data_IF_465570897408
#
_entry.id   IF_465570897408
#
_cell.length_a   1.000
_cell.length_b   1.000
_cell.length_c   1.000
_cell.angle_alpha   90.00
_cell.angle_beta   90.00
_cell.angle_gamma   90.00
#
_symmetry.space_group_name_H-M   'P 1'
#
loop_
_entity.id
_entity.type
_entity.pdbx_description
1 polymer ?
#
# COMPACT_ATOMS: atom_id res chain seq x y z
N UNK A 1 -14.54 36.03 7.80
CA UNK A 1 -15.43 35.15 7.30
C UNK A 1 -16.90 35.46 7.56
N UNK A 2 -17.68 36.28 7.37
CA UNK A 2 -18.80 36.25 7.37
C UNK A 2 -20.17 35.03 6.70
N UNK A 3 -19.99 33.88 7.06
CA UNK A 3 -20.19 33.06 6.33
C UNK A 3 -22.27 33.63 6.31
N UNK A 4 -22.64 34.16 5.27
CA UNK A 4 -24.42 34.75 5.61
C UNK A 4 -25.00 33.83 5.09
N UNK A 5 -25.64 32.85 6.22
CA UNK A 5 -26.72 31.34 5.78
C UNK A 5 -27.87 31.26 4.83
N UNK A 6 -28.18 32.95 4.86
CA UNK A 6 -28.91 33.43 3.96
C UNK A 6 -29.17 33.18 2.43
N UNK A 7 -27.61 33.28 2.21
CA UNK A 7 -27.11 33.19 0.66
C UNK A 7 -26.76 31.76 0.19
N UNK A 8 -26.99 30.49 1.29
CA UNK A 8 -27.10 29.15 0.75
C UNK A 8 -28.33 28.44 0.65
N UNK A 9 -28.55 27.77 -0.05
CA UNK A 9 -29.64 26.89 -0.28
C UNK A 9 -30.04 26.43 0.83
N UNK A 10 -31.35 26.60 0.93
CA UNK A 10 -32.19 25.82 2.47
C UNK A 10 -31.37 24.32 2.39
N UNK A 11 -31.51 23.73 2.21
CA UNK A 11 -30.78 22.23 2.11
C UNK A 11 -29.28 22.23 2.63
N UNK A 12 -28.67 22.97 2.31
CA UNK A 12 -26.96 23.05 2.53
C UNK A 12 -26.80 23.86 3.91
N UNK A 13 -27.58 24.51 4.65
CA UNK A 13 -27.58 25.45 6.01
C UNK A 13 -27.48 24.96 6.64
N UNK A 14 -27.95 23.57 7.02
CA UNK A 14 -27.55 22.84 7.89
C UNK A 14 -26.31 22.17 8.16
N UNK A 15 -25.89 21.71 7.14
CA UNK A 15 -24.43 21.69 6.88
C UNK A 15 -22.99 22.24 7.00
N UNK A 16 -24.03 23.75 6.93
CA UNK A 16 -22.68 25.25 6.62
C UNK A 16 -22.56 25.43 8.50
N UNK A 17 -24.39 25.27 8.82
CA UNK A 17 -24.26 25.74 10.64
C UNK A 17 -23.41 24.41 11.62
N UNK A 18 -23.44 23.46 11.01
CA UNK A 18 -23.07 22.01 11.71
C UNK A 18 -21.23 22.49 11.21
N UNK A 19 -20.34 22.59 10.43
CA UNK A 19 -19.10 22.73 10.37
C UNK A 19 -19.24 24.14 10.86
N UNK A 20 -19.61 25.32 10.99
CA UNK A 20 -19.05 26.54 12.02
C UNK A 20 -19.32 26.78 13.69
N UNK A 21 -20.33 25.04 13.84
CA UNK A 21 -20.34 24.91 15.18
C UNK A 21 -19.09 23.96 15.33
N UNK A 22 -18.68 23.20 14.53
CA UNK A 22 -17.16 22.04 14.61
C UNK A 22 -16.02 23.21 14.74
N UNK A 23 -16.25 24.37 14.08
CA UNK A 23 -14.93 24.81 13.63
C UNK A 23 -14.79 26.08 15.09
N UNK A 24 -15.85 26.61 15.21
CA UNK A 24 -15.97 27.40 16.88
C UNK A 24 -15.94 26.40 18.12
N UNK A 25 -16.12 25.34 18.22
CA UNK A 25 -15.93 24.39 19.26
C UNK A 25 -14.39 23.53 19.23
N UNK A 26 -13.55 23.63 17.88
CA UNK A 26 -12.44 23.46 17.90
C UNK A 26 -11.07 24.43 18.14
N UNK A 27 -11.73 26.23 18.18
CA UNK A 27 -11.38 27.35 18.91
C UNK A 27 -10.93 27.27 20.17
N UNK A 28 -12.61 26.75 20.77
CA UNK A 28 -12.26 26.97 21.95
C UNK A 28 -11.73 25.78 22.56
N UNK A 29 -11.03 24.52 22.66
CA UNK A 29 -10.40 23.74 22.55
C UNK A 29 -8.82 24.48 22.35
N UNK A 30 -8.09 24.81 21.08
CA UNK A 30 -7.19 25.02 20.62
C UNK A 30 -7.53 26.27 20.44
N UNK A 31 -7.12 27.69 21.34
CA UNK A 31 -7.58 29.16 20.59
C UNK A 31 -6.27 29.51 19.31
N UNK A 32 -5.35 28.68 19.14
CA UNK A 32 -4.47 29.35 18.09
C UNK A 32 -4.42 28.64 16.62
N UNK A 33 -4.45 26.97 17.02
CA UNK A 33 -5.11 26.38 15.71
C UNK A 33 -5.98 26.03 15.44
N UNK A 34 -7.17 25.87 16.46
CA UNK A 34 -8.64 25.13 15.95
C UNK A 34 -8.11 24.00 14.98
N UNK A 35 -9.19 24.19 13.96
CA UNK A 35 -9.49 22.92 12.84
C UNK A 35 -7.91 23.06 12.45
N UNK A 36 -7.34 24.03 12.33
CA UNK A 36 -6.06 23.49 10.92
C UNK A 36 -5.36 23.13 11.69
N UNK A 37 -5.51 22.91 13.57
CA UNK A 37 -4.49 21.90 14.06
C UNK A 37 -4.62 20.55 14.27
N UNK A 38 -6.36 20.05 13.37
CA UNK A 38 -6.46 18.89 13.20
C UNK A 38 -6.17 18.38 11.89
N UNK A 39 -6.14 19.43 10.98
CA UNK A 39 -6.26 19.33 9.33
C UNK A 39 -4.34 19.22 9.25
N UNK A 40 -3.82 19.62 10.36
CA UNK A 40 -2.02 19.63 10.32
C UNK A 40 -1.54 18.26 10.72
N UNK A 41 -2.03 17.55 11.81
CA UNK A 41 -2.20 16.70 12.00
C UNK A 41 -2.84 15.37 11.18
N UNK A 42 -3.44 15.80 10.74
CA UNK A 42 -3.91 14.24 9.46
C UNK A 42 -3.51 14.26 8.43
N UNK A 43 -2.55 15.42 8.24
CA UNK A 43 -1.25 15.41 6.99
C UNK A 43 -0.35 14.99 7.39
N UNK A 44 0.73 15.47 8.64
CA UNK A 44 1.75 14.74 9.18
C UNK A 44 1.34 13.02 9.38
N UNK A 45 -0.38 12.59 9.73
CA UNK A 45 -0.33 11.04 9.69
C UNK A 45 0.06 10.22 8.13
N UNK A 46 -0.75 11.30 7.05
CA UNK A 46 -0.96 11.01 5.74
C UNK A 46 1.12 10.94 4.84
N UNK A 47 1.59 11.86 5.79
CA UNK A 47 3.21 11.75 5.38
C UNK A 47 3.92 10.30 6.02
N UNK A 48 3.18 10.19 7.25
CA UNK A 48 4.19 8.92 7.73
C UNK A 48 3.54 7.60 7.44
N UNK A 49 2.25 7.51 6.93
CA UNK A 49 1.45 6.17 6.51
C UNK A 49 2.30 5.94 4.76
N UNK A 50 2.62 7.31 3.89
CA UNK A 50 3.03 7.05 2.76
C UNK A 50 4.27 6.54 3.13
N UNK A 51 5.32 7.25 3.79
CA UNK A 51 6.89 6.63 4.09
C UNK A 51 6.79 5.57 4.41
N UNK A 52 6.06 5.11 5.46
CA UNK A 52 5.88 3.41 5.73
C UNK A 52 5.79 2.45 5.07
N UNK A 53 4.48 3.45 4.10
CA UNK A 53 4.08 1.97 2.99
C UNK A 53 5.12 2.01 1.71
N UNK A 54 5.92 3.48 1.63
CA UNK A 54 7.49 3.11 0.55
C UNK A 54 8.07 2.33 1.04
N UNK A 55 8.45 2.24 2.78
CA UNK A 55 9.58 1.14 3.41
C UNK A 55 9.40 -0.26 2.70
N UNK A 56 8.25 -0.63 3.00
CA UNK A 56 7.41 -2.07 3.23
C UNK A 56 7.65 -2.21 1.36
N UNK A 57 7.25 -1.78 0.80
CA UNK A 57 6.95 -2.04 -0.94
C UNK A 57 9.00 -2.12 -1.04
N UNK A 58 9.85 -1.25 -0.71
CA UNK A 58 11.48 -1.36 -1.19
C UNK A 58 11.56 -2.94 -0.39
N UNK A 59 11.28 -3.07 0.40
CA UNK A 59 11.62 -4.27 1.50
C UNK A 59 11.21 -5.22 0.55
N UNK A 60 10.10 -5.39 -0.15
CA UNK A 60 9.70 -6.63 -0.80
C UNK A 60 10.58 -6.90 -2.00
N UNK A 61 10.86 -5.52 -2.66
CA UNK A 61 11.40 -5.51 -4.18
C UNK A 61 12.76 -6.05 -3.87
N UNK A 62 13.54 -5.63 -2.52
CA UNK A 62 14.80 -6.17 -1.89
C UNK A 62 14.61 -7.52 -1.59
N UNK A 63 13.74 -8.27 -0.99
CA UNK A 63 14.01 -9.64 -0.61
C UNK A 63 13.76 -10.49 -2.15
N UNK A 64 12.87 -9.97 -2.46
CA UNK A 64 12.56 -10.50 -4.27
C UNK A 64 14.11 -10.94 -5.09
N UNK A 65 14.55 -9.65 -5.04
CA UNK A 65 16.29 -9.04 -5.58
C UNK A 65 17.09 -10.42 -5.48
N UNK A 66 16.87 -10.68 -3.50
CA UNK A 66 17.57 -11.28 -3.41
C UNK A 66 17.52 -13.31 -3.25
N UNK A 67 15.90 -13.40 -3.84
CA UNK A 67 15.99 -14.36 -3.89
C UNK A 67 16.22 -14.58 -5.61
N UNK A 68 15.78 -13.69 -6.51
CA UNK A 68 16.62 -14.02 -7.84
C UNK A 68 17.80 -14.07 -7.93
N UNK A 69 18.69 -13.43 -7.03
CA UNK A 69 20.60 -13.93 -7.11
C UNK A 69 20.59 -15.29 -6.44
N UNK A 70 20.12 -15.63 -5.51
CA UNK A 70 20.30 -16.77 -4.97
C UNK A 70 20.74 -17.77 -6.18
N UNK A 71 19.27 -17.67 -6.59
CA UNK A 71 18.48 -18.69 -7.83
C UNK A 71 19.73 -18.61 -9.03
N UNK A 72 20.86 -17.50 -9.53
CA UNK A 72 21.56 -17.62 -9.80
C UNK A 72 23.06 -17.98 -9.99
N UNK A 73 23.29 -18.69 -8.77
CA UNK A 73 24.57 -18.72 -8.45
C UNK A 73 24.43 -20.41 -8.35
N UNK A 74 23.80 -21.12 -8.46
CA UNK A 74 23.42 -22.53 -8.87
C UNK A 74 23.56 -23.19 -10.08
N UNK A 75 24.10 -22.13 -11.38
CA UNK A 75 24.00 -22.68 -12.59
C UNK A 75 24.93 -22.54 -13.10
N UNK A 76 26.30 -22.01 -12.40
CA UNK A 76 27.40 -22.40 -13.13
C UNK A 76 28.76 -22.94 -12.03
N UNK A 77 28.59 -24.35 -12.12
CA UNK A 77 29.95 -25.07 -11.35
C UNK A 77 30.39 -25.36 -12.67
N UNK A 78 32.11 -25.31 -12.74
CA UNK A 78 33.14 -25.65 -13.93
C UNK A 78 32.55 -26.87 -13.84
N UNK A 79 32.11 -27.88 -14.89
CA UNK A 79 31.94 -29.37 -14.97
C UNK A 79 33.52 -29.65 -15.68
N UNK A 80 33.92 -30.39 -14.62
CA UNK A 80 35.08 -31.72 -14.70
C UNK A 80 34.24 -33.06 -15.55
N UNK A 81 34.73 -33.60 -16.87
CA UNK A 81 33.82 -34.79 -17.62
C UNK A 81 34.55 -35.83 -16.77
N UNK A 82 33.67 -36.75 -16.41
CA UNK A 82 34.09 -37.66 -15.96
C UNK A 82 32.53 -39.06 -16.66
N UNK A 83 32.86 -39.80 -17.10
CA UNK A 83 31.80 -40.40 -17.64
C UNK A 83 31.30 -41.69 -16.53
N UNK A 84 29.89 -42.08 -16.29
CA UNK A 84 29.03 -43.48 -16.35
C UNK A 84 28.31 -43.49 -15.81
N UNK A 85 27.31 -43.94 -16.30
CA UNK A 85 26.06 -44.85 -16.03
C UNK A 85 24.46 -44.04 -16.19
N UNK A 86 23.97 -44.93 -16.95
CA UNK A 86 22.16 -44.82 -16.94
C UNK A 86 21.39 -44.98 -16.13
N UNK A 87 20.42 -44.84 -16.58
CA UNK A 87 19.08 -44.07 -15.42
C UNK A 87 18.74 -45.47 -14.43
N UNK A 88 17.15 -44.30 -13.54
CA UNK A 88 16.11 -44.99 -13.47
C UNK A 88 15.76 -45.39 -12.00
N UNK A 89 14.95 -44.39 -11.11
CA UNK A 89 13.55 -44.78 -10.61
C UNK A 89 13.00 -43.44 -9.80
N UNK A 90 11.67 -43.55 -10.10
CA UNK A 90 10.48 -42.85 -9.20
C UNK A 90 10.52 -43.52 -7.83
N UNK A 91 10.99 -42.42 -6.66
CA UNK A 91 9.95 -42.42 -5.83
C UNK A 91 9.42 -40.89 -5.41
N UNK A 92 8.22 -40.71 -5.25
CA UNK A 92 7.56 -38.98 -4.88
C UNK A 92 8.80 -39.18 -3.02
N UNK A 93 9.15 -37.76 -3.15
CA UNK A 93 8.21 -36.65 -2.36
C UNK A 93 8.62 -35.20 -2.58
N UNK A 94 7.34 -35.04 -3.21
CA UNK A 94 7.17 -33.82 -3.29
C UNK A 94 6.64 -32.71 -2.04
N UNK A 95 7.79 -32.69 -1.49
CA UNK A 95 8.03 -31.66 0.03
C UNK A 95 7.79 -30.16 -0.71
N UNK A 96 6.67 -29.67 -1.33
CA UNK A 96 6.22 -28.46 -1.46
C UNK A 96 6.76 -27.19 -0.24
N UNK A 97 7.18 -26.34 -0.57
CA UNK A 97 7.80 -25.00 0.05
C UNK A 97 5.98 -24.24 0.18
N UNK A 98 5.75 -24.00 1.34
CA UNK A 98 4.44 -23.84 1.67
C UNK A 98 3.81 -21.83 1.58
N UNK A 99 4.82 -22.09 0.35
CA UNK A 99 4.85 -20.37 -0.21
C UNK A 99 4.37 -20.45 -1.67
N UNK A 100 3.86 -21.22 -2.52
CA UNK A 100 3.85 -21.07 -3.92
C UNK A 100 2.35 -20.99 -3.57
N UNK A 101 1.75 -19.33 -3.47
CA UNK A 101 0.60 -18.99 -4.40
C UNK A 101 0.71 -18.60 -5.79
N UNK A 102 0.61 -18.78 -6.75
CA UNK A 102 1.19 -18.94 -7.99
C UNK A 102 0.41 -17.54 -8.44
N UNK A 103 1.14 -16.76 -8.53
CA UNK A 103 0.59 -15.23 -9.22
C UNK A 103 0.40 -15.73 -10.66
N UNK A 104 -0.60 -16.09 -11.37
CA UNK A 104 -1.16 -16.47 -12.09
C UNK A 104 -1.82 -14.75 -12.66
N UNK A 105 -0.74 -14.02 -12.87
CA UNK A 105 -0.70 -13.06 -13.73
C UNK A 105 -1.75 -12.76 -15.18
N UNK A 106 -3.08 -13.15 -14.83
CA UNK A 106 -3.97 -13.07 -16.00
C UNK A 106 -4.25 -11.18 -16.83
N UNK A 107 -3.85 -10.98 -17.75
CA UNK A 107 -3.46 -10.01 -18.58
C UNK A 107 -4.93 -10.13 -19.52
N UNK A 108 -5.85 -9.61 -18.38
CA UNK A 108 -7.12 -9.15 -19.40
C UNK A 108 -8.26 -8.35 -18.25
N UNK A 109 -8.02 -7.14 -17.84
CA UNK A 109 -9.60 -6.49 -18.16
C UNK A 109 -9.42 -4.76 -17.20
N UNK A 110 -9.29 -3.88 -18.16
CA UNK A 110 -9.35 -2.54 -17.96
C UNK A 110 -10.97 -2.19 -16.93
N UNK A 111 -10.63 -1.76 -15.83
CA UNK A 111 -11.90 -1.58 -15.23
C UNK A 111 -11.31 -0.43 -13.87
N UNK A 112 -11.80 0.27 -13.96
CA UNK A 112 -11.77 2.00 -13.50
C UNK A 112 -10.85 2.00 -12.20
N UNK A 113 -10.97 2.62 -11.55
CA UNK A 113 -10.31 2.85 -9.98
C UNK A 113 -11.68 3.48 -9.45
N UNK A 114 -12.54 2.60 -8.57
CA UNK A 114 -13.16 2.80 -7.96
C UNK A 114 -13.06 4.27 -6.58
N UNK A 115 -12.87 5.26 -6.97
CA UNK A 115 -12.56 6.17 -6.28
C UNK A 115 -13.20 7.47 -6.85
N UNK A 116 -13.70 7.67 -7.83
CA UNK A 116 -14.11 8.90 -8.56
C UNK A 116 -15.66 8.19 -8.11
N UNK A 117 -15.94 8.98 -7.12
CA UNK A 117 -17.43 9.60 -6.26
C UNK A 117 -17.09 10.17 -5.11
#
# INVERSE_FOLDING_TARGET
MDLNLQELPVHQRGDAVSSMVYEANARVRDPVYGCVGAISSLQQQIDTLQTQLALAQAEVVHLRVRQTASYSHHGFAPTSPTNSGSPSSNHGSQVKPIFDMDVVMDQASLGEPMWSC
#
